data_IF_140395063709
#
_entry.id   IF_140395063709
#
_cell.length_a   1.000
_cell.length_b   1.000
_cell.length_c   1.000
_cell.angle_alpha   90.00
_cell.angle_beta   90.00
_cell.angle_gamma   90.00
#
_symmetry.space_group_name_H-M   'P 1'
#
loop_
_entity.id
_entity.type
_entity.pdbx_description
1 polymer ?
#
# COMPACT_ATOMS: atom_id res chain seq x y z
N UNK A 1 16.65 -0.95 -21.59
CA UNK A 1 15.50 -0.01 -20.27
C UNK A 1 16.65 0.47 -19.43
N UNK A 2 16.79 1.36 -18.79
CA UNK A 2 17.54 1.18 -17.86
C UNK A 2 16.71 2.54 -16.95
N UNK A 3 16.19 0.96 -15.59
CA UNK A 3 15.37 1.41 -14.45
C UNK A 3 15.56 2.11 -13.34
N UNK A 4 14.70 3.46 -12.72
CA UNK A 4 14.84 3.95 -11.73
C UNK A 4 14.40 3.48 -10.36
N UNK A 5 13.85 2.26 -10.56
CA UNK A 5 13.78 1.35 -9.10
C UNK A 5 13.50 -0.13 -9.36
N UNK A 6 13.55 -0.85 -8.47
CA UNK A 6 13.04 -2.55 -8.71
C UNK A 6 12.01 -2.83 -7.78
N UNK A 7 10.90 -3.12 -8.10
CA UNK A 7 9.84 -3.69 -7.13
C UNK A 7 10.09 -5.02 -6.76
N UNK A 8 10.08 -5.22 -5.48
CA UNK A 8 10.26 -6.69 -5.38
C UNK A 8 8.53 -6.71 -4.31
N UNK A 9 7.72 -7.66 -5.21
CA UNK A 9 6.43 -8.07 -4.31
C UNK A 9 6.54 -9.03 -3.22
N UNK A 10 6.38 -9.55 -2.05
CA UNK A 10 6.42 -10.61 -0.90
C UNK A 10 4.90 -10.42 0.05
N UNK A 11 4.54 -12.34 -0.95
CA UNK A 11 3.13 -12.29 -0.19
C UNK A 11 3.48 -13.71 0.20
N UNK A 12 3.25 -14.09 1.38
CA UNK A 12 3.47 -15.71 1.66
C UNK A 12 2.11 -16.06 1.50
N UNK A 13 0.71 -15.61 2.12
CA UNK A 13 -0.39 -15.60 1.97
C UNK A 13 -0.91 -16.29 0.51
N UNK A 14 -0.74 -15.49 -0.10
CA UNK A 14 -0.87 -15.52 -1.75
C UNK A 14 0.06 -16.74 -2.20
N UNK A 15 1.02 -16.86 -2.33
CA UNK A 15 2.05 -17.76 -2.18
C UNK A 15 0.82 -19.62 -2.09
N UNK A 16 0.79 -19.49 -0.47
CA UNK A 16 0.27 -20.58 -0.32
C UNK A 16 -1.11 -20.80 -0.93
N UNK A 17 -1.44 -19.60 -1.06
CA UNK A 17 -2.95 -20.14 -1.66
C UNK A 17 -3.26 -20.28 -3.40
N UNK A 18 -1.87 -20.09 -4.20
CA UNK A 18 -1.67 -20.53 -5.47
C UNK A 18 -1.22 -21.61 -5.87
N UNK A 19 -1.39 -22.92 -6.46
CA UNK A 19 -1.12 -24.34 -6.65
C UNK A 19 0.03 -23.97 -6.93
N UNK A 20 0.51 -23.12 -7.81
CA UNK A 20 2.07 -23.09 -8.29
C UNK A 20 3.01 -22.05 -7.77
N UNK A 21 2.36 -21.88 -6.48
CA UNK A 21 3.18 -20.52 -6.01
C UNK A 21 4.40 -21.81 -4.67
N UNK A 22 4.94 -20.54 -4.00
CA UNK A 22 6.54 -20.72 -3.72
C UNK A 22 6.24 -21.79 -2.50
N UNK A 23 6.95 -22.57 -1.63
CA UNK A 23 6.49 -23.23 -0.19
C UNK A 23 7.62 -22.94 0.19
N UNK A 24 9.06 -22.15 0.47
CA UNK A 24 10.25 -21.93 0.73
C UNK A 24 10.67 -20.79 1.07
N UNK A 25 10.55 -19.52 2.04
CA UNK A 25 10.26 -18.34 2.02
C UNK A 25 11.80 -18.43 3.04
N UNK A 26 12.58 -19.21 3.38
CA UNK A 26 13.11 -18.96 4.34
C UNK A 26 14.41 -17.54 4.31
N UNK A 27 14.80 -18.08 2.18
CA UNK A 27 15.69 -17.83 1.90
C UNK A 27 15.43 -16.36 0.99
N UNK A 28 14.30 -16.10 1.34
CA UNK A 28 13.86 -14.23 0.84
C UNK A 28 14.09 -13.28 1.58
N UNK A 29 14.48 -13.19 2.95
CA UNK A 29 15.76 -12.48 3.43
C UNK A 29 17.00 -12.22 3.31
N UNK A 30 17.58 -13.85 3.14
CA UNK A 30 18.74 -13.22 2.33
C UNK A 30 18.86 -13.08 1.04
N UNK A 31 17.86 -13.04 0.14
CA UNK A 31 18.17 -12.77 -1.36
C UNK A 31 17.47 -11.39 -1.12
N UNK A 32 16.56 -10.62 -0.29
CA UNK A 32 16.34 -9.43 -0.14
C UNK A 32 17.57 -8.04 0.33
N UNK A 33 18.38 -9.04 1.14
CA UNK A 33 19.35 -8.46 1.83
C UNK A 33 20.71 -7.93 0.81
N UNK A 34 21.05 -9.42 -0.19
CA UNK A 34 21.56 -9.17 -1.65
C UNK A 34 21.23 -8.26 -2.33
N UNK A 35 19.96 -8.40 -2.36
CA UNK A 35 19.41 -7.43 -3.71
C UNK A 35 19.98 -6.17 -3.08
N UNK A 36 19.54 -5.68 -1.88
CA UNK A 36 19.83 -4.13 -1.65
C UNK A 36 21.56 -3.93 -1.55
N UNK A 37 21.95 -4.63 -1.42
CA UNK A 37 23.63 -4.71 -1.88
C UNK A 37 24.07 -4.71 -3.50
N UNK A 38 23.54 -5.16 -3.87
CA UNK A 38 24.20 -5.67 -5.61
C UNK A 38 23.40 -4.83 -6.47
N UNK A 39 21.73 -4.42 -6.43
CA UNK A 39 21.20 -3.78 -7.16
C UNK A 39 21.39 -2.07 -7.53
N UNK A 40 21.96 -1.42 -8.33
CA UNK A 40 22.35 -0.37 -8.46
C UNK A 40 21.05 0.75 -8.18
N UNK A 41 19.79 0.13 -8.16
CA UNK A 41 18.68 1.01 -8.31
C UNK A 41 18.12 0.95 -6.65
N UNK A 42 17.10 1.45 -6.38
CA UNK A 42 16.44 1.70 -5.16
C UNK A 42 15.07 0.64 -5.10
N UNK A 43 15.60 -0.03 -3.94
CA UNK A 43 14.25 -1.37 -4.05
C UNK A 43 13.16 -0.88 -3.08
N UNK A 44 11.79 -0.95 -3.89
CA UNK A 44 10.67 -0.57 -3.28
C UNK A 44 9.98 -2.60 -3.04
N UNK A 45 9.87 -2.21 -1.41
CA UNK A 45 9.27 -3.78 -0.98
C UNK A 45 7.96 -3.82 -1.17
N UNK A 46 6.96 -4.47 -2.17
CA UNK A 46 6.18 -4.19 -2.45
C UNK A 46 4.91 -5.44 -1.71
N UNK A 47 4.09 -5.49 -0.70
CA UNK A 47 2.88 -5.97 -0.24
C UNK A 47 1.76 -6.10 -1.91
N UNK A 48 1.01 -7.16 -1.77
CA UNK A 48 -0.17 -7.38 -2.79
C UNK A 48 -1.61 -7.21 -2.78
N UNK A 49 -2.17 -6.57 -1.67
CA UNK A 49 -3.50 -6.46 -1.24
C UNK A 49 -3.76 -7.04 0.23
N UNK A 50 -2.97 -7.16 1.00
CA UNK A 50 -3.17 -7.90 2.53
C UNK A 50 -2.36 -6.81 3.34
N UNK A 51 -1.75 -5.99 3.05
CA UNK A 51 -1.21 -4.57 3.77
C UNK A 51 -0.10 -5.58 4.85
N UNK A 52 1.15 -4.50 4.82
CA UNK A 52 2.58 -4.88 5.56
C UNK A 52 2.42 -4.75 6.82
N UNK A 53 3.07 -5.01 7.64
CA UNK A 53 2.62 -4.47 9.10
C UNK A 53 4.31 -4.35 9.57
N UNK A 54 4.19 -4.19 10.81
CA UNK A 54 5.55 -2.98 11.63
C UNK A 54 6.63 -4.12 11.56
N UNK A 55 6.46 -5.64 11.79
CA UNK A 55 7.76 -6.28 11.92
C UNK A 55 8.28 -6.66 10.47
N UNK A 56 7.12 -6.63 9.38
CA UNK A 56 8.11 -6.90 7.69
C UNK A 56 8.59 -5.59 7.58
N UNK A 57 7.99 -4.69 7.94
CA UNK A 57 8.94 -2.93 7.47
C UNK A 57 10.44 -2.85 8.46
N UNK A 58 10.33 -3.37 9.59
CA UNK A 58 11.43 -3.54 9.89
C UNK A 58 12.89 -4.43 9.91
N UNK A 59 12.34 -5.65 9.31
CA UNK A 59 13.03 -6.39 8.76
C UNK A 59 13.04 -6.08 7.70
N UNK A 60 12.65 -5.40 6.83
CA UNK A 60 13.21 -4.67 5.32
C UNK A 60 14.04 -3.75 5.28
N UNK A 61 13.96 -2.76 6.37
CA UNK A 61 14.67 -1.40 7.09
C UNK A 61 16.08 -2.21 7.61
N UNK A 62 16.23 -3.54 8.25
CA UNK A 62 17.28 -4.19 8.46
C UNK A 62 18.50 -4.42 7.22
N UNK A 63 17.24 -5.05 6.11
CA UNK A 63 18.53 -5.44 4.89
C UNK A 63 18.19 -4.52 3.63
N UNK A 64 18.24 -3.10 4.50
CA UNK A 64 18.48 -1.62 3.61
C UNK A 64 17.73 -1.39 2.81
N UNK A 65 16.17 -1.68 2.65
CA UNK A 65 15.13 -1.12 2.27
C UNK A 65 14.71 0.41 3.10
N UNK A 66 14.23 1.26 1.67
CA UNK A 66 14.05 2.17 2.58
C UNK A 66 12.57 2.94 1.93
N UNK A 67 12.21 2.05 1.04
CA UNK A 67 11.00 2.49 0.72
C UNK A 67 10.00 1.02 0.67
N UNK A 68 8.46 1.24 1.35
CA UNK A 68 7.71 -0.30 1.19
C UNK A 68 6.38 0.95 0.64
N UNK A 69 5.76 -0.18 -0.30
CA UNK A 69 4.26 -0.12 -0.40
C UNK A 69 3.72 -0.95 0.58
N UNK A 70 2.72 -0.55 1.06
CA UNK A 70 2.10 -1.26 2.93
C UNK A 70 1.12 -2.28 1.55
N UNK A 71 0.02 -1.64 0.42
CA UNK A 71 -1.17 -2.68 -0.46
C UNK A 71 -1.67 -3.34 0.50
N UNK A 72 -2.88 -2.63 1.39
CA UNK A 72 -3.53 -3.05 2.16
C UNK A 72 -5.09 -3.48 1.51
N UNK A 73 -5.60 -3.93 2.10
CA UNK A 73 -6.66 -5.03 1.88
C UNK A 73 -8.03 -3.69 1.39
N UNK A 74 -8.86 -3.78 0.35
CA UNK A 74 -10.01 -2.86 0.06
C UNK A 74 -10.14 -2.19 -1.63
N UNK A 75 -9.10 -3.03 -2.12
CA UNK A 75 -9.03 -2.91 -3.43
C UNK A 75 -9.36 -4.47 -4.35
N UNK A 76 -8.38 -4.79 -5.32
CA UNK A 76 -8.28 -6.75 -6.01
C UNK A 76 -7.89 -7.37 -4.82
N UNK A 77 -8.64 -8.57 -4.30
CA UNK A 77 -8.26 -9.48 -3.41
C UNK A 77 -8.02 -10.58 -3.96
N UNK A 78 -6.30 -10.99 -4.31
CA UNK A 78 -5.69 -11.89 -4.55
C UNK A 78 -6.25 -13.18 -3.84
N UNK A 79 -6.58 -12.90 -2.48
CA UNK A 79 -7.17 -14.24 -1.90
C UNK A 79 -8.23 -14.91 -2.11
N UNK A 80 -9.41 -13.80 -2.87
CA UNK A 80 -10.28 -14.12 -3.57
C UNK A 80 -10.20 -14.89 -5.02
N UNK A 81 -9.40 -14.33 -5.55
CA UNK A 81 -8.97 -14.69 -7.20
C UNK A 81 -8.34 -15.94 -7.36
N UNK A 82 -7.15 -16.58 -5.64
CA UNK A 82 -6.77 -17.72 -5.99
C UNK A 82 -7.15 -18.88 -5.58
N UNK A 83 -8.93 -18.34 -4.72
CA UNK A 83 -9.97 -19.30 -4.04
C UNK A 83 -10.49 -19.60 -5.40
N UNK A 84 -10.92 -18.48 -6.00
CA UNK A 84 -12.06 -19.02 -7.41
C UNK A 84 -11.08 -20.08 -8.03
N UNK A 85 -9.87 -19.87 -8.54
CA UNK A 85 -8.99 -20.81 -9.41
C UNK A 85 -8.91 -22.15 -8.46
N UNK A 86 -9.20 -22.43 -7.36
CA UNK A 86 -8.60 -23.75 -6.32
C UNK A 86 -10.10 -24.26 -5.96
N UNK A 87 -11.18 -23.07 -5.50
CA UNK A 87 -11.83 -23.49 -4.45
C UNK A 87 -12.21 -23.82 -3.34
N UNK A 88 -10.89 -24.06 -2.02
CA UNK A 88 -10.91 -24.71 -1.48
C UNK A 88 -10.84 -23.81 0.18
N UNK A 89 -11.00 -22.40 0.01
CA UNK A 89 -10.33 -21.52 1.26
C UNK A 89 -11.41 -20.48 1.39
N UNK A 90 -12.49 -20.02 1.13
CA UNK A 90 -12.98 -19.44 1.14
C UNK A 90 -13.17 -17.94 2.46
N UNK A 91 -12.74 -18.89 3.61
CA UNK A 91 -12.22 -17.70 4.64
C UNK A 91 -11.20 -17.24 5.14
N UNK A 92 -10.50 -17.47 3.53
CA UNK A 92 -9.62 -16.45 3.80
C UNK A 92 -9.56 -15.24 2.14
N UNK A 93 -10.36 -15.59 2.52
CA UNK A 93 -10.72 -14.00 1.24
C UNK A 93 -10.43 -12.44 1.87
N UNK A 94 -10.97 -12.44 3.38
CA UNK A 94 -11.16 -11.57 4.15
C UNK A 94 -9.56 -11.40 4.81
N UNK A 95 -8.58 -12.37 4.67
CA UNK A 95 -7.33 -12.03 5.40
C UNK A 95 -6.60 -10.99 5.12
N UNK A 96 -5.80 -10.24 5.75
CA UNK A 96 -4.89 -9.31 5.98
C UNK A 96 -5.49 -8.10 6.48
N UNK A 97 -4.89 -6.87 7.04
CA UNK A 97 -5.27 -5.48 7.27
C UNK A 97 -5.96 -4.57 6.03
N UNK A 98 -6.75 -3.77 6.22
CA UNK A 98 -7.44 -2.36 5.28
C UNK A 98 -5.76 -1.62 5.11
N UNK A 99 -5.60 -1.09 3.74
CA UNK A 99 -4.99 0.01 3.83
C UNK A 99 -4.91 1.01 5.19
N UNK A 100 -5.43 2.02 5.28
CA UNK A 100 -5.61 2.45 6.63
C UNK A 100 -4.91 2.02 8.01
N UNK A 101 -5.52 0.72 8.58
CA UNK A 101 -4.90 -0.02 9.39
C UNK A 101 -3.29 -0.33 9.00
N UNK A 102 -2.62 -1.06 7.91
CA UNK A 102 -1.35 -1.21 7.88
C UNK A 102 -0.75 0.29 7.19
N UNK A 103 -1.32 1.29 7.28
CA UNK A 103 -0.71 2.61 7.24
C UNK A 103 -0.64 3.34 9.15
N UNK A 104 -1.46 2.74 9.78
CA UNK A 104 -1.33 2.95 10.93
C UNK A 104 -0.57 2.22 11.61
N UNK A 105 -0.15 0.84 11.24
CA UNK A 105 0.54 0.09 12.10
C UNK A 105 2.06 1.00 11.49
N UNK A 106 2.25 1.53 10.17
CA UNK A 106 3.58 1.92 9.29
C UNK A 106 3.68 3.52 10.38
N UNK A 107 3.05 3.78 11.50
CA UNK A 107 3.05 5.31 12.13
C UNK A 107 4.83 5.35 12.33
N UNK A 108 5.12 4.56 13.19
CA UNK A 108 6.68 4.46 13.87
C UNK A 108 7.67 4.44 12.79
N UNK A 109 7.43 4.00 11.70
CA UNK A 109 8.13 3.92 10.12
C UNK A 109 8.42 4.95 9.52
N UNK A 110 7.36 5.83 9.40
CA UNK A 110 7.15 6.77 8.30
C UNK A 110 8.61 8.33 8.24
N UNK A 111 9.51 8.15 9.49
CA UNK A 111 10.48 9.04 9.35
C UNK A 111 11.86 8.05 9.34
N UNK A 112 11.82 7.12 8.72
CA UNK A 112 12.96 5.65 8.59
C UNK A 112 12.51 5.32 7.26
N UNK A 113 11.63 4.72 6.74
CA UNK A 113 10.85 4.74 5.20
C UNK A 113 10.15 5.42 4.55
N UNK A 114 10.72 5.26 3.18
CA UNK A 114 8.96 5.92 2.66
C UNK A 114 8.11 4.91 2.13
N UNK A 115 6.59 5.71 2.42
CA UNK A 115 5.38 4.82 2.82
C UNK A 115 4.88 5.05 1.23
N UNK A 116 4.66 4.38 0.72
CA UNK A 116 3.56 4.33 -0.41
C UNK A 116 2.60 3.33 -0.31
N UNK A 117 1.41 3.56 -0.32
CA UNK A 117 -0.08 3.14 -0.33
C UNK A 117 -0.42 2.80 -1.64
N UNK A 118 -1.25 1.64 -1.45
CA UNK A 118 -2.24 1.40 -2.47
C UNK A 118 -3.24 0.40 -2.18
N UNK A 119 -3.98 -0.08 -2.49
CA UNK A 119 -5.24 -0.85 -2.14
C UNK A 119 -6.14 -0.18 -1.96
N UNK A 120 -7.37 -0.07 -2.15
CA UNK A 120 -8.95 0.07 -1.83
C UNK A 120 -9.06 1.77 -2.38
N UNK A 121 -8.34 2.61 -2.68
CA UNK A 121 -8.16 4.16 -2.98
C UNK A 121 -9.19 4.18 -4.22
N UNK A 122 -9.91 5.29 -4.02
CA UNK A 122 -11.12 5.38 -5.15
C UNK A 122 -11.24 6.67 -5.55
N UNK A 123 -10.87 7.55 -4.89
CA UNK A 123 -11.11 8.89 -5.46
C UNK A 123 -10.02 10.15 -4.40
N UNK A 124 -10.11 11.13 -4.65
CA UNK A 124 -9.14 12.24 -4.26
C UNK A 124 -9.13 12.65 -2.19
N UNK A 125 -10.65 12.03 -2.12
CA UNK A 125 -10.59 12.05 -0.63
C UNK A 125 -9.91 10.94 0.05
N UNK A 126 -9.92 9.77 -0.48
CA UNK A 126 -8.94 8.70 0.14
C UNK A 126 -7.42 8.78 0.07
N UNK A 127 -7.07 9.54 -1.00
CA UNK A 127 -5.94 10.03 -1.38
C UNK A 127 -5.59 11.10 -0.15
N UNK A 128 -6.00 11.89 -0.10
CA UNK A 128 -5.68 12.86 1.12
C UNK A 128 -5.30 12.45 2.03
N UNK A 129 -6.36 11.25 2.83
CA UNK A 129 -6.31 10.45 4.07
C UNK A 129 -5.14 9.92 4.17
N UNK A 130 -5.01 9.28 3.10
CA UNK A 130 -3.37 8.29 3.10
C UNK A 130 -2.33 9.32 3.37
N UNK A 131 -2.01 10.21 3.00
CA UNK A 131 -1.23 11.82 2.71
C UNK A 131 -0.90 12.07 3.79
N UNK A 132 -1.93 12.60 4.56
CA UNK A 132 -1.99 12.75 5.88
C UNK A 132 -1.65 11.88 6.96
N UNK A 133 -1.76 10.60 6.57
CA UNK A 133 -1.35 9.39 7.88
C UNK A 133 0.17 9.24 7.45
N UNK A 134 0.64 10.00 6.50
CA UNK A 134 2.15 10.07 6.42
C UNK A 134 2.80 9.07 4.95
N UNK A 135 1.96 8.86 4.38
CA UNK A 135 2.09 8.30 2.98
C UNK A 135 2.64 9.30 2.17
N UNK A 136 3.97 8.84 1.50
CA UNK A 136 4.41 9.80 0.12
C UNK A 136 4.04 9.99 -1.04
N UNK A 137 3.59 8.36 -1.88
CA UNK A 137 2.22 8.57 -2.67
C UNK A 137 1.41 7.82 -2.28
N UNK A 138 0.47 7.65 -3.39
CA UNK A 138 -0.78 6.56 -3.38
C UNK A 138 -0.63 6.55 -4.89
N UNK A 139 -0.87 4.78 -4.75
CA UNK A 139 -1.36 3.81 -6.03
C UNK A 139 -2.62 3.89 -6.42
N UNK A 140 -2.62 3.89 -7.17
CA UNK A 140 -4.24 3.58 -7.86
C UNK A 140 -4.21 1.67 -8.78
N UNK A 141 -4.41 0.67 -8.21
CA UNK A 141 -4.49 0.03 -9.90
C UNK A 141 -6.11 -0.28 -9.69
N UNK A 142 -6.84 -1.23 -8.98
CA UNK A 142 -8.54 -1.12 -9.40
C UNK A 142 -9.41 -0.31 -10.16
N UNK A 143 -9.28 0.98 -9.47
CA UNK A 143 -10.00 2.06 -9.79
C UNK A 143 -9.49 2.24 -11.25
N UNK A 144 -8.52 2.52 -11.37
CA UNK A 144 -7.51 2.74 -12.74
C UNK A 144 -8.09 1.77 -13.89
N UNK A 145 -8.13 0.36 -13.47
CA UNK A 145 -8.75 -0.48 -14.45
C UNK A 145 -10.20 -0.80 -14.47
N UNK A 146 -11.10 -0.30 -13.79
CA UNK A 146 -12.25 0.29 -13.97
C UNK A 146 -12.60 1.57 -14.86
N UNK A 147 -11.72 2.24 -14.52
CA UNK A 147 -12.11 3.42 -15.32
C UNK A 147 -11.76 3.21 -17.23
N UNK A 148 -10.52 2.42 -17.36
CA UNK A 148 -10.11 1.95 -18.92
C UNK A 148 -10.96 1.31 -19.43
N UNK A 149 -11.73 0.01 -18.39
CA UNK A 149 -12.49 -0.56 -19.25
C UNK A 149 -14.11 0.18 -19.29
N UNK A 150 -14.53 0.94 -18.42
CA UNK A 150 -15.72 1.64 -18.90
C UNK A 150 -15.63 3.00 -19.62
N UNK A 151 -14.50 3.50 -20.09
CA UNK A 151 -14.13 4.99 -20.44
C UNK A 151 -13.33 4.91 -21.74
N UNK A 152 -13.36 5.80 -22.53
CA UNK A 152 -12.18 6.08 -23.31
C UNK A 152 -11.01 6.61 -22.99
N UNK A 153 -10.24 6.57 -23.60
CA UNK A 153 -8.89 7.71 -23.37
C UNK A 153 -9.12 9.14 -23.23
N UNK A 154 -9.57 9.77 -23.53
CA UNK A 154 -10.15 11.56 -23.64
C UNK A 154 -10.38 11.57 -22.50
N UNK A 155 -11.93 10.49 -21.77
CA UNK A 155 -12.60 10.78 -20.64
C UNK A 155 -11.69 10.31 -19.26
N UNK A 156 -10.96 9.11 -19.33
CA UNK A 156 -10.30 8.92 -17.76
C UNK A 156 -9.20 10.35 -18.32
N UNK A 157 -8.42 10.70 -19.22
CA UNK A 157 -7.59 11.71 -18.95
C UNK A 157 -8.28 13.08 -18.84
N UNK A 158 -9.20 13.18 -18.45
CA UNK A 158 -10.95 14.58 -18.13
C UNK A 158 -10.77 13.56 -16.76
N UNK A 159 -11.15 12.73 -16.33
CA UNK A 159 -11.72 12.14 -15.13
C UNK A 159 -10.36 12.62 -13.78
N UNK A 160 -8.84 12.42 -14.54
CA UNK A 160 -7.85 12.27 -14.14
C UNK A 160 -7.33 14.10 -13.37
N UNK A 161 -7.21 14.78 -14.74
CA UNK A 161 -7.45 15.91 -14.15
C UNK A 161 -8.48 16.66 -13.66
N UNK A 162 -10.06 16.43 -13.35
CA UNK A 162 -10.71 16.86 -12.35
C UNK A 162 -10.44 15.90 -10.99
N UNK A 163 -9.71 14.90 -10.77
CA UNK A 163 -9.37 14.76 -9.55
C UNK A 163 -7.97 15.14 -9.03
N UNK A 164 -6.97 16.28 -10.10
CA UNK A 164 -5.89 16.53 -9.44
C UNK A 164 -6.47 18.50 -8.96
N UNK A 165 -7.72 18.78 -9.90
CA UNK A 165 -8.58 19.98 -9.41
C UNK A 165 -8.81 19.66 -8.14
N UNK A 166 -9.61 18.74 -7.61
CA UNK A 166 -10.26 18.09 -6.55
C UNK A 166 -9.40 17.82 -5.35
N UNK A 167 -8.05 17.14 -5.65
CA UNK A 167 -6.83 17.20 -4.98
C UNK A 167 -6.52 18.71 -3.88
N UNK A 168 -6.44 19.48 -5.21
CA UNK A 168 -5.48 20.96 -5.04
C UNK A 168 -6.94 21.58 -4.05
N UNK A 169 -8.25 21.31 -4.30
CA UNK A 169 -9.27 22.44 -3.62
C UNK A 169 -8.93 21.89 -2.42
N UNK A 170 -9.06 19.97 -1.97
CA UNK A 170 -9.13 19.92 -0.12
C UNK A 170 -7.65 20.30 -0.07
N UNK A 171 -6.76 20.29 -0.53
CA UNK A 171 -5.29 21.14 0.15
C UNK A 171 -5.96 22.27 0.45
N UNK A 172 -6.32 23.34 -0.58
CA UNK A 172 -6.72 24.21 -0.02
C UNK A 172 -7.13 24.80 0.75
N UNK A 173 -8.65 24.01 1.53
CA UNK A 173 -9.63 23.58 2.26
C UNK A 173 -8.96 23.38 3.86
N UNK A 174 -7.96 22.49 3.85
CA UNK A 174 -6.48 22.43 4.58
C UNK A 174 -5.68 23.48 5.06
N UNK A 175 -5.61 24.63 4.33
CA UNK A 175 -4.19 25.32 4.33
C UNK A 175 -3.06 24.86 4.22
N UNK A 176 -2.75 23.57 3.03
CA UNK A 176 -2.10 22.91 2.94
C UNK A 176 -1.38 23.35 1.53
N UNK A 177 0.00 23.84 1.07
CA UNK A 177 0.55 23.67 -0.21
C UNK A 177 1.33 22.69 -0.48
N UNK A 178 1.47 21.68 0.55
CA UNK A 178 2.67 20.72 0.05
C UNK A 178 1.96 19.61 0.43
N UNK A 179 2.62 18.82 -0.07
CA UNK A 179 2.25 17.17 1.06
C UNK A 179 2.98 17.03 1.95
N UNK A 180 4.11 17.46 2.64
CA UNK A 180 4.50 17.71 3.86
C UNK A 180 3.60 18.56 4.97
N UNK A 181 2.70 19.43 4.03
CA UNK A 181 1.68 20.16 5.14
C UNK A 181 0.68 19.07 5.50
N UNK A 182 0.05 18.89 4.59
CA UNK A 182 -0.82 17.24 5.00
C UNK A 182 -0.36 16.61 5.87
N UNK A 183 0.69 16.17 6.12
CA UNK A 183 1.36 15.39 7.49
C UNK A 183 1.20 16.01 8.46
N UNK A 184 0.87 17.08 8.60
CA UNK A 184 1.30 18.14 9.96
C UNK A 184 -0.56 18.43 10.20
N UNK A 185 -1.37 18.20 9.28
CA UNK A 185 -3.27 18.63 9.44
C UNK A 185 -3.44 17.73 11.02
N UNK A 186 -3.95 18.10 11.47
CA UNK A 186 -4.80 16.77 12.93
C UNK A 186 -5.35 16.37 12.27
N UNK A 187 -5.72 15.14 13.21
CA UNK A 187 -7.19 14.44 12.60
C UNK A 187 -7.75 13.70 13.80
N UNK A 188 -8.45 12.98 13.53
CA UNK A 188 -9.64 12.26 14.53
C UNK A 188 -10.00 10.79 14.40
N UNK A 189 -9.46 9.89 15.04
CA UNK A 189 -10.02 8.27 14.51
C UNK A 189 -11.50 8.30 15.15
N UNK A 190 -12.01 6.87 14.14
CA UNK A 190 -12.92 6.45 14.65
C UNK A 190 -13.14 5.45 14.36
N UNK A 191 -14.06 4.72 15.63
CA UNK A 191 -14.42 3.37 15.18
C UNK A 191 -13.02 2.18 15.11
N UNK A 192 -13.23 1.40 14.05
CA UNK A 192 -12.46 0.24 14.18
C UNK A 192 -10.77 1.37 14.26
N UNK A 193 -10.46 1.80 13.07
CA UNK A 193 -9.25 2.63 13.47
C UNK A 193 -8.54 3.12 14.49
N UNK A 194 -9.75 3.46 15.49
CA UNK A 194 -9.46 4.11 16.78
C UNK A 194 -9.49 2.67 17.30
N UNK A 195 -9.96 2.02 17.36
CA UNK A 195 -10.15 0.87 18.13
C UNK A 195 -8.65 0.09 18.72
N UNK A 196 -7.97 -0.10 17.17
CA UNK A 196 -6.94 -1.15 16.34
C UNK A 196 -6.08 0.54 17.53
N UNK A 197 -5.86 1.66 17.14
CA UNK A 197 -4.60 2.38 17.88
C UNK A 197 -4.56 2.39 19.09
N UNK A 198 -5.70 2.26 19.91
CA UNK A 198 -5.86 2.20 21.69
C UNK A 198 -5.34 0.36 21.85
N UNK A 199 -5.48 -0.62 20.50
CA UNK A 199 -4.66 -1.82 21.16
C UNK A 199 -2.96 -1.92 20.95
N UNK A 200 -2.74 -1.14 19.95
CA UNK A 200 -1.53 -1.24 19.81
C UNK A 200 -0.82 -0.75 20.79
N UNK A 201 -1.23 0.39 21.89
CA UNK A 201 -0.86 1.33 22.48
C UNK A 201 -0.11 0.18 23.93
N UNK A 202 -0.86 -0.91 24.06
CA UNK A 202 -0.96 -1.38 25.03
C UNK A 202 -0.36 -2.98 25.31
N UNK A 203 0.38 -3.77 23.46
CA UNK A 203 0.98 -4.42 23.26
C UNK A 203 3.12 -3.66 23.39
#
# INVERSE_FOLDING_TARGET
MNPVLLQVHVNVMQELLMPEGERKFRSWQSHLADYSKQIPVPIVLKEVGFGMDAKTIERAYEFGVRTVDLSGRGGTSFAYIENRRSGQRDYLNQWGQSTMQALLNAQEWKDKVELLVSGGVRNPLDMIKCLVFGAKSVGLSRTVLELVETYTVEEVIGIVQDWKADLRLIMCSLNCATIADLQKVDYLLYGKLKEAKDQMKKA
#
